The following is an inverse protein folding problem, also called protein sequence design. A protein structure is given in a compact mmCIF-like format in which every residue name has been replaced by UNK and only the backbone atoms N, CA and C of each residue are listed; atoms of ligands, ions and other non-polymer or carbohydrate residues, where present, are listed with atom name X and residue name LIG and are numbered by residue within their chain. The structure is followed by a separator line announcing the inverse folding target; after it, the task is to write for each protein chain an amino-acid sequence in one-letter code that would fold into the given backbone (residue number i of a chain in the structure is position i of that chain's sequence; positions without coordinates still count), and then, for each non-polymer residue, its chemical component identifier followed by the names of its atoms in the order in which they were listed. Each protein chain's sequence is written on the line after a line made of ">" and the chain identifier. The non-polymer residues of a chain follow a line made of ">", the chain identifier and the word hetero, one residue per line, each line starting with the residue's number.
data_IF_751500905697
#
_entry.id   IF_751500905697
#
_cell.length_a   1.000
_cell.length_b   1.000
_cell.length_c   1.000
_cell.angle_alpha   90.00
_cell.angle_beta   90.00
_cell.angle_gamma   90.00
#
_symmetry.space_group_name_H-M   'P 1'
#
loop_
_entity.id
_entity.type
_entity.pdbx_description
1 polymer ?
#
# COMPACT_ATOMS: atom_id res chain seq x y z
N UNK A 1 1.87 12.78 -6.12
CA UNK A 1 1.89 11.79 -6.63
C UNK A 1 3.34 11.50 -6.09
N UNK A 2 3.64 10.67 -5.24
CA UNK A 2 5.03 9.95 -5.30
C UNK A 2 5.91 9.85 -6.71
N UNK A 3 6.81 10.53 -7.18
CA UNK A 3 7.91 10.09 -8.60
C UNK A 3 8.70 9.40 -8.20
N UNK A 4 9.02 8.62 -9.02
CA UNK A 4 10.18 7.95 -9.19
C UNK A 4 11.91 8.71 -9.09
N UNK A 5 12.05 10.16 -9.49
CA UNK A 5 12.69 11.02 -9.64
C UNK A 5 12.96 11.34 -8.41
N UNK A 6 11.79 11.92 -7.53
CA UNK A 6 11.68 11.99 -6.58
C UNK A 6 11.98 11.24 -5.07
N UNK A 7 11.98 9.92 -5.21
CA UNK A 7 12.31 8.58 -4.22
C UNK A 7 13.77 8.53 -4.55
N UNK A 8 14.37 8.68 -5.81
CA UNK A 8 16.38 8.76 -5.88
C UNK A 8 16.70 9.98 -5.27
N UNK A 9 16.23 11.00 -5.54
CA UNK A 9 17.07 12.45 -4.81
C UNK A 9 16.57 12.68 -3.53
N UNK A 10 15.23 12.47 -2.96
CA UNK A 10 15.05 12.82 -1.52
C UNK A 10 14.90 11.93 -0.49
N UNK A 11 14.98 12.54 0.97
CA UNK A 11 15.17 11.89 2.13
C UNK A 11 13.54 11.85 2.05
N UNK A 12 13.19 10.49 2.69
CA UNK A 12 12.22 9.69 3.70
C UNK A 12 11.14 10.67 3.97
N UNK A 13 11.52 12.02 4.86
CA UNK A 13 11.05 12.66 5.69
C UNK A 13 9.94 13.70 4.73
N UNK A 14 10.72 13.99 3.99
CA UNK A 14 9.87 14.96 3.15
C UNK A 14 8.84 14.43 1.78
N UNK A 15 9.13 12.92 1.81
CA UNK A 15 8.24 12.39 0.82
C UNK A 15 6.72 12.19 1.19
N UNK A 16 6.74 11.86 2.88
CA UNK A 16 5.34 11.50 3.11
C UNK A 16 5.08 12.48 4.18
N UNK A 17 5.72 13.38 4.21
CA UNK A 17 4.70 14.69 5.32
C UNK A 17 5.86 14.17 6.42
N UNK A 18 5.01 14.76 7.99
CA UNK A 18 5.68 14.88 8.73
C UNK A 18 5.17 13.42 9.74
N UNK A 19 6.19 12.55 9.42
CA UNK A 19 6.41 11.67 9.86
C UNK A 19 6.44 11.68 11.21
N UNK A 20 6.15 10.85 12.33
CA UNK A 20 7.02 10.78 14.00
C UNK A 20 8.57 10.13 13.78
N UNK A 21 9.31 10.84 13.82
CA UNK A 21 10.92 10.73 13.59
C UNK A 21 11.13 9.22 14.20
N UNK A 22 10.47 8.88 15.67
CA UNK A 22 11.21 7.77 16.00
C UNK A 22 10.28 6.34 15.25
N UNK A 23 9.38 6.79 14.40
CA UNK A 23 8.69 5.33 13.46
C UNK A 23 9.86 5.45 12.42
N UNK A 24 10.63 6.31 11.65
CA UNK A 24 11.09 6.07 10.63
C UNK A 24 12.50 4.94 10.67
N UNK A 25 12.85 4.21 9.80
CA UNK A 25 13.98 3.43 9.68
C UNK A 25 14.67 4.43 8.62
N UNK A 26 15.81 3.96 9.87
CA UNK A 26 17.35 4.68 9.08
C UNK A 26 17.50 4.29 7.77
N UNK A 27 18.52 4.85 6.75
CA UNK A 27 19.07 4.22 5.45
C UNK A 27 19.60 2.59 6.15
N UNK A 28 20.68 3.05 6.76
CA UNK A 28 21.34 1.50 7.16
C UNK A 28 20.23 0.52 7.81
N UNK A 29 18.97 0.82 8.58
CA UNK A 29 17.93 -0.50 8.81
C UNK A 29 17.15 -0.99 7.48
N UNK A 30 17.01 0.09 6.50
CA UNK A 30 16.58 -0.31 5.18
C UNK A 30 17.41 -1.32 4.25
N UNK A 31 18.71 -0.83 4.95
CA UNK A 31 19.70 -1.28 3.54
C UNK A 31 19.82 -2.92 4.00
N UNK A 32 20.05 -2.71 5.26
CA UNK A 32 20.37 -4.17 6.24
C UNK A 32 18.52 -5.09 6.09
N UNK A 33 17.49 -4.57 6.01
CA UNK A 33 16.06 -5.08 5.31
C UNK A 33 16.45 -5.83 4.35
N UNK A 34 16.60 -4.45 3.16
CA UNK A 34 16.48 -5.43 2.13
C UNK A 34 17.79 -6.60 1.58
N UNK A 35 19.03 -6.50 2.59
CA UNK A 35 20.14 -7.03 2.53
C UNK A 35 19.80 -8.97 3.21
N UNK A 36 19.30 -8.38 4.14
CA UNK A 36 18.41 -9.80 5.28
C UNK A 36 17.21 -10.95 3.79
N UNK A 37 16.55 -9.88 3.32
CA UNK A 37 15.32 -10.35 2.46
C UNK A 37 15.77 -10.97 1.24
N UNK A 38 16.83 -10.37 1.12
CA UNK A 38 17.12 -10.90 -0.21
C UNK A 38 18.49 -11.97 -0.33
N UNK A 39 18.96 -12.28 0.99
CA UNK A 39 19.39 -13.76 1.70
C UNK A 39 18.29 -14.93 1.20
N UNK A 40 17.25 -14.42 1.55
CA UNK A 40 16.32 -15.30 2.08
C UNK A 40 15.39 -15.67 0.64
N UNK A 41 15.75 -15.45 -0.49
CA UNK A 41 15.53 -15.44 -2.10
C UNK A 41 15.39 -17.18 -2.18
N UNK A 42 14.66 -17.94 -2.50
CA UNK A 42 14.28 -18.74 -2.82
C UNK A 42 14.82 -19.10 -4.73
N UNK A 43 15.95 -20.15 -4.59
CA UNK A 43 16.22 -20.63 -5.71
C UNK A 43 17.06 -19.82 -6.83
N UNK A 44 17.34 -18.23 -6.72
CA UNK A 44 18.07 -17.55 -7.42
C UNK A 44 16.93 -16.86 -8.53
N UNK A 45 15.90 -17.53 -8.24
CA UNK A 45 14.84 -17.41 -9.57
C UNK A 45 14.26 -15.79 -9.71
N UNK A 46 14.09 -15.28 -10.67
CA UNK A 46 13.60 -14.09 -10.76
C UNK A 46 13.16 -13.36 -9.84
N UNK A 47 13.36 -12.42 -9.23
CA UNK A 47 12.67 -11.45 -8.29
C UNK A 47 11.35 -10.71 -8.95
N UNK A 48 10.07 -11.27 -8.45
CA UNK A 48 9.27 -10.46 -8.84
C UNK A 48 8.42 -9.45 -7.26
N UNK A 49 7.91 -9.14 -7.98
CA UNK A 49 7.15 -7.69 -6.75
C UNK A 49 5.46 -8.12 -6.90
N UNK A 50 4.70 -8.13 -5.76
CA UNK A 50 3.35 -8.66 -5.47
C UNK A 50 2.74 -6.92 -5.19
N UNK A 51 2.23 -6.75 -6.52
CA UNK A 51 1.31 -4.68 -5.81
C UNK A 51 -0.16 -5.45 -6.06
N UNK A 52 -0.58 -5.15 -4.62
CA UNK A 52 -2.27 -5.21 -4.47
C UNK A 52 -2.88 -4.48 -3.93
N UNK A 53 -1.91 -3.30 -3.92
CA UNK A 53 -2.31 -1.62 -3.71
C UNK A 53 -1.68 -0.58 -4.82
N UNK A 54 -1.72 0.62 -4.29
CA UNK A 54 -0.85 1.61 -5.06
C UNK A 54 0.57 1.30 -5.75
N UNK A 55 0.83 0.08 -5.56
CA UNK A 55 1.82 -0.36 -6.61
C UNK A 55 1.19 -0.55 -8.09
N UNK A 56 -0.32 -1.10 -8.16
CA UNK A 56 -0.56 -1.31 -9.47
C UNK A 56 -0.56 -0.26 -10.09
N UNK A 57 -1.29 0.82 -9.82
CA UNK A 57 -0.78 2.11 -10.73
C UNK A 57 0.21 2.95 -10.24
N UNK A 58 0.80 2.90 -9.80
CA UNK A 58 2.08 3.70 -9.36
C UNK A 58 3.09 2.90 -8.93
N UNK A 59 3.81 2.00 -9.60
CA UNK A 59 5.08 0.70 -9.16
C UNK A 59 6.53 1.42 -8.65
N UNK A 60 6.32 2.79 -9.08
CA UNK A 60 8.21 3.61 -8.88
C UNK A 60 8.99 2.82 -9.34
N UNK A 61 9.27 1.13 -9.99
CA UNK A 61 10.28 1.05 -10.39
C UNK A 61 9.46 0.06 -11.51
N UNK A 62 10.92 -0.34 -12.28
CA UNK A 62 10.73 -0.60 -13.63
C UNK A 62 10.47 -1.94 -13.70
N UNK A 63 9.58 -2.47 -14.66
CA UNK A 63 9.34 -4.10 -14.91
C UNK A 63 9.92 -4.77 -16.17
N UNK A 64 9.87 -5.68 -16.30
CA UNK A 64 10.70 -6.38 -17.83
C UNK A 64 9.13 -6.79 -18.13
N UNK A 65 8.11 -7.08 -17.29
CA UNK A 65 6.75 -7.89 -17.26
C UNK A 65 5.90 -7.39 -15.87
N UNK A 66 4.56 -7.69 -16.48
CA UNK A 66 3.19 -7.30 -15.40
C UNK A 66 2.68 -8.15 -16.03
N UNK A 67 2.01 -8.89 -15.15
CA UNK A 67 1.43 -9.72 -14.75
C UNK A 67 -0.17 -9.92 -13.73
N UNK A 68 -1.72 -9.79 -14.28
CA UNK A 68 -2.74 -10.21 -13.18
C UNK A 68 -1.89 -11.87 -12.07
N UNK A 69 -2.40 -11.64 -11.09
CA UNK A 69 -1.75 -12.86 -10.04
C UNK A 69 -2.44 -12.39 -8.94
N UNK A 70 -3.17 -13.88 -8.64
CA UNK A 70 -3.83 -14.43 -7.21
C UNK A 70 -2.65 -14.61 -6.12
N UNK A 71 -2.38 -14.31 -4.84
CA UNK A 71 -1.83 -14.38 -3.61
C UNK A 71 -3.24 -15.37 -2.46
N UNK A 72 -2.87 -16.58 -2.25
CA UNK A 72 -3.72 -17.34 -1.15
C UNK A 72 -2.94 -16.85 0.04
N UNK A 73 -3.98 -17.16 1.10
CA UNK A 73 -3.59 -16.82 2.41
C UNK A 73 -2.76 -15.79 3.05
N UNK A 74 -3.85 -14.65 1.76
CA UNK A 74 -3.77 -13.20 2.15
C UNK A 74 -4.81 -12.04 1.48
N UNK A 75 -5.70 -11.49 2.31
CA UNK A 75 -6.37 -10.95 1.78
C UNK A 75 -6.22 -8.79 2.24
N UNK A 76 -6.85 -8.34 1.71
CA UNK A 76 -6.60 -6.94 1.22
C UNK A 76 -7.31 -6.52 2.90
N UNK A 77 -6.53 -5.62 3.72
CA UNK A 77 -7.10 -4.81 5.00
C UNK A 77 -6.71 -4.01 4.76
N UNK A 78 -8.23 -2.75 5.24
CA UNK A 78 -7.44 -0.98 6.04
C UNK A 78 -6.97 -0.75 7.57
N UNK A 79 -6.18 -1.43 7.66
CA UNK A 79 -5.66 -1.68 8.99
C UNK A 79 -4.42 -1.37 9.03
N UNK A 80 -3.85 -0.14 8.70
CA UNK A 80 -2.45 0.73 8.74
C UNK A 80 -2.92 2.00 9.03
N UNK A 81 -3.38 2.71 10.49
CA UNK A 81 -3.33 3.58 10.92
C UNK A 81 -2.34 4.49 10.11
N UNK A 82 -3.19 5.76 9.34
CA UNK A 82 -2.23 6.43 8.30
C UNK A 82 -2.63 7.95 9.26
N UNK A 83 -1.46 8.31 9.52
CA UNK A 83 -1.14 9.39 10.39
C UNK A 83 -0.69 10.52 9.46
N UNK A 84 -0.10 10.30 8.12
CA UNK A 84 0.83 11.09 7.13
C UNK A 84 0.03 10.59 5.75
N UNK A 85 0.93 11.79 4.79
CA UNK A 85 0.36 11.39 3.54
C UNK A 85 -0.77 11.83 3.27
N UNK A 86 -1.95 11.21 3.39
CA UNK A 86 -3.23 10.92 3.09
C UNK A 86 -3.60 11.52 4.08
N UNK A 87 -3.75 11.40 5.67
CA UNK A 87 -3.94 11.58 6.92
C UNK A 87 -3.02 12.35 7.52
N UNK A 88 -3.36 13.23 8.90
CA UNK A 88 -2.54 13.55 9.89
C UNK A 88 -3.08 12.98 11.40
N UNK A 89 -1.73 13.70 12.03
CA UNK A 89 -2.05 12.83 13.56
C UNK A 89 -3.62 13.42 13.90
N UNK A 90 -4.06 14.49 13.80
CA UNK A 90 -5.20 14.78 14.50
C UNK A 90 -6.70 14.33 13.67
N UNK A 91 -6.37 14.10 12.43
CA UNK A 91 -7.19 13.67 11.02
C UNK A 91 -6.51 12.31 10.84
N UNK A 92 -6.44 11.12 11.64
CA UNK A 92 -6.14 10.25 11.03
C UNK A 92 -6.91 9.32 10.08
N UNK A 93 -6.46 8.27 9.08
CA UNK A 93 -7.19 7.87 7.92
C UNK A 93 -6.68 5.79 8.71
N UNK A 94 -6.98 5.31 7.32
CA UNK A 94 -6.83 3.96 7.49
C UNK A 94 -6.13 3.73 6.05
N UNK A 95 -4.81 3.14 6.23
CA UNK A 95 -3.77 2.53 4.78
C UNK A 95 -4.20 1.14 4.74
N UNK A 96 -4.31 0.77 3.22
CA UNK A 96 -4.01 -0.86 2.83
C UNK A 96 -3.27 -1.40 3.26
N UNK A 97 -3.37 -2.62 3.63
CA UNK A 97 -2.35 -3.59 4.06
C UNK A 97 -2.87 -4.64 3.36
N UNK A 98 -2.18 -5.73 3.49
CA UNK A 98 -2.15 -7.65 4.01
C UNK A 98 -2.03 -7.84 4.83
N UNK A 99 -3.44 -9.42 5.36
CA UNK A 99 -3.84 -9.82 6.64
C UNK A 99 -3.66 -10.87 6.53
N UNK A 100 -3.39 -11.82 7.07
CA UNK A 100 -3.55 -13.34 7.27
C UNK A 100 -4.99 -13.45 6.84
N UNK A 101 -4.91 -14.65 5.81
CA UNK A 101 -6.37 -15.41 5.79
C UNK A 101 -6.84 -15.04 4.31
N UNK A 102 -7.79 -15.63 3.66
CA UNK A 102 -8.40 -15.31 2.41
C UNK A 102 -7.61 -15.63 1.06
N UNK A 103 -7.68 -14.91 -0.08
CA UNK A 103 -6.84 -14.91 -1.11
C UNK A 103 -7.22 -13.13 -1.25
N UNK A 104 -5.98 -12.90 -2.20
CA UNK A 104 -6.47 -11.67 -2.85
C UNK A 104 -5.73 -11.49 -4.00
N UNK A 105 -6.21 -10.92 -5.40
CA UNK A 105 -5.72 -10.71 -6.46
C UNK A 105 -5.08 -9.56 -6.68
N UNK A 106 -4.00 -9.53 -7.58
CA UNK A 106 -2.91 -8.14 -7.67
C UNK A 106 -2.50 -7.92 -8.70
N UNK A 107 -1.38 -7.56 -9.23
CA UNK A 107 -0.13 -7.95 -10.26
C UNK A 107 1.07 -7.87 -9.61
N UNK A 108 1.36 -8.89 -10.49
CA UNK A 108 3.06 -9.78 -10.28
C UNK A 108 4.10 -8.52 -11.28
N UNK A 109 5.23 -8.01 -10.70
CA UNK A 109 5.64 -7.09 -11.55
C UNK A 109 7.68 -8.25 -11.57
N UNK A 110 7.54 -8.71 -12.68
CA UNK A 110 8.86 -9.12 -13.22
C UNK A 110 10.35 -7.79 -13.01
N UNK A 111 10.88 -7.91 -11.70
CA UNK A 111 12.48 -7.03 -11.93
C UNK A 111 13.49 -7.10 -12.91
N UNK A 112 14.30 -6.20 -13.60
CA UNK A 112 15.28 -6.39 -14.22
C UNK A 112 16.24 -6.86 -14.01
N UNK A 113 16.41 -8.18 -13.93
CA UNK A 113 18.07 -8.67 -13.22
C UNK A 113 19.49 -7.63 -13.14
N UNK A 114 19.59 -7.39 -14.32
CA UNK A 114 21.00 -6.20 -14.50
C UNK A 114 20.46 -4.99 -13.47
N UNK A 115 19.33 -3.89 -13.43
CA UNK A 115 19.32 -3.01 -12.39
C UNK A 115 18.68 -3.68 -11.11
N UNK A 116 18.91 -4.78 -10.84
CA UNK A 116 17.48 -5.52 -9.41
C UNK A 116 17.72 -4.64 -8.14
N UNK A 117 19.23 -4.62 -7.79
CA UNK A 117 19.23 -3.53 -6.73
C UNK A 117 18.76 -2.26 -6.66
N UNK A 118 19.06 -1.34 -7.70
CA UNK A 118 18.69 -0.01 -8.11
C UNK A 118 17.11 -0.14 -7.80
N UNK A 119 16.34 -1.08 -8.06
CA UNK A 119 14.61 -1.17 -8.42
C UNK A 119 14.03 -1.55 -7.22
N UNK A 120 14.90 -2.33 -6.59
CA UNK A 120 14.38 -2.75 -5.14
C UNK A 120 14.66 -1.80 -4.08
N UNK A 121 16.06 -0.78 -3.72
CA UNK A 121 16.20 0.37 -2.86
C UNK A 121 15.20 1.27 -2.90
N UNK A 122 14.61 1.47 -4.55
CA UNK A 122 14.00 2.52 -4.52
C UNK A 122 12.37 1.88 -3.65
N UNK A 123 12.10 0.86 -4.00
CA UNK A 123 10.55 0.21 -3.77
C UNK A 123 10.89 0.22 -2.30
N UNK A 124 11.79 0.06 -1.34
CA UNK A 124 12.06 0.07 -0.08
C UNK A 124 12.18 1.30 0.99
N UNK A 125 12.95 2.48 -0.42
CA UNK A 125 12.58 4.19 0.49
C UNK A 125 11.05 4.61 0.15
N UNK A 126 10.11 3.67 -0.31
CA UNK A 126 8.50 3.72 -0.39
C UNK A 126 7.94 2.85 0.42
N UNK A 127 8.29 1.78 0.50
CA UNK A 127 7.37 0.68 1.19
C UNK A 127 8.18 0.43 2.63
N UNK A 128 9.26 0.73 2.88
CA UNK A 128 9.86 0.60 3.95
C UNK A 128 10.56 1.52 5.35
N UNK A 129 9.36 2.34 4.59
CA UNK A 129 9.85 3.78 5.56
C UNK A 129 9.49 4.04 6.95
N UNK A 130 8.37 3.10 7.28
CA UNK A 130 8.50 2.68 9.34
C UNK A 130 8.58 1.31 9.49
N UNK A 131 8.84 0.69 8.52
CA UNK A 131 8.67 -0.51 8.95
C UNK A 131 7.83 -1.25 9.31
N UNK A 132 6.60 -0.99 9.09
CA UNK A 132 5.16 -1.46 8.63
C UNK A 132 4.78 -2.30 8.43
N UNK A 133 5.50 -3.02 7.29
CA UNK A 133 5.21 -4.46 6.58
C UNK A 133 6.89 -5.28 6.62
N UNK A 134 6.73 -6.47 6.62
CA UNK A 134 7.18 -7.80 6.60
C UNK A 134 7.28 -7.97 5.06
N UNK A 135 8.77 -7.69 4.18
CA UNK A 135 8.90 -8.32 3.13
C UNK A 135 8.52 -9.90 3.17
N UNK A 136 7.77 -10.21 2.92
CA UNK A 136 7.77 -11.75 2.70
C UNK A 136 8.29 -12.29 1.00
N UNK A 137 8.56 -13.71 1.28
CA UNK A 137 8.88 -14.01 -0.44
C UNK A 137 7.16 -15.23 -0.24
N UNK A 138 6.69 -15.53 -1.09
CA UNK A 138 5.85 -15.64 -1.52
C UNK A 138 5.50 -16.54 -2.93
N UNK A 139 4.58 -17.44 -2.83
CA UNK A 139 3.66 -18.10 -4.38
C UNK A 139 2.84 -17.23 -4.78
N UNK A 140 2.56 -16.77 -5.89
CA UNK A 140 2.02 -16.33 -6.39
C UNK A 140 1.18 -17.23 -7.87
N UNK A 141 0.11 -17.22 -7.91
CA UNK A 141 -0.69 -17.88 -9.13
C UNK A 141 -0.83 -17.10 -9.81
N UNK A 142 -0.32 -16.98 -11.18
CA UNK A 142 -0.13 -16.03 -12.38
C UNK A 142 -1.11 -16.49 -13.33
N UNK A 143 -1.92 -15.48 -14.07
CA UNK A 143 -3.37 -15.41 -15.07
C UNK A 143 -2.63 -16.49 -16.42
N UNK A 144 -1.44 -16.64 -16.77
CA UNK A 144 -1.43 -17.22 -17.75
C UNK A 144 -0.93 -18.87 -16.96
N UNK A 145 -1.08 -19.46 -16.18
CA UNK A 145 -0.94 -20.69 -15.08
C UNK A 145 0.53 -21.06 -14.68
N UNK A 146 1.82 -20.11 -14.64
CA UNK A 146 2.60 -19.96 -14.54
C UNK A 146 2.52 -19.72 -12.50
N UNK A 147 3.62 -20.37 -11.96
CA UNK A 147 3.72 -20.16 -10.74
C UNK A 147 4.70 -19.48 -10.24
N UNK A 148 4.61 -17.99 -9.46
CA UNK A 148 6.36 -17.57 -9.47
C UNK A 148 6.68 -17.52 -8.07
N UNK A 149 7.75 -16.78 -7.75
CA UNK A 149 7.89 -16.88 -6.45
C UNK A 149 8.21 -15.07 -6.40
N UNK A 150 7.09 -14.43 -5.43
CA UNK A 150 7.62 -13.18 -5.60
C UNK A 150 7.45 -12.38 -4.26
N UNK A 151 8.36 -11.45 -4.22
CA UNK A 151 8.18 -10.63 -2.78
C UNK A 151 6.55 -9.65 -2.95
N UNK A 152 6.38 -9.94 -0.54
CA UNK A 152 4.79 -9.52 -1.06
C UNK A 152 5.55 -8.49 0.58
N UNK A 153 4.96 -7.23 0.13
CA UNK A 153 5.15 -6.58 1.60
C UNK A 153 3.55 -6.61 2.48
N UNK A 154 3.27 -7.40 3.87
CA UNK A 154 2.56 -8.01 4.36
C UNK A 154 2.61 -7.32 6.01
N UNK A 155 1.66 -6.81 6.35
CA UNK A 155 0.81 -6.34 7.56
C UNK A 155 2.14 -6.36 8.44
N UNK A 156 2.96 -5.91 9.83
CA UNK A 156 3.47 -6.57 10.45
C UNK A 156 2.22 -6.23 12.14
N UNK A 157 1.62 -7.03 12.43
CA UNK A 157 0.75 -6.83 13.12
C UNK A 157 1.09 -6.68 14.65
N UNK A 158 2.84 -6.55 14.44
CA UNK A 158 3.85 -5.76 16.02
C UNK A 158 3.72 -4.71 15.61
N UNK A 159 3.75 -3.89 14.47
CA UNK A 159 3.83 -2.52 14.88
C UNK A 159 2.77 -1.74 15.50
N UNK A 160 3.25 -0.54 15.80
CA UNK A 160 2.42 0.56 16.69
C UNK A 160 1.38 1.36 15.66
N UNK A 161 1.50 0.94 14.67
CA UNK A 161 0.70 1.43 13.51
C UNK A 161 -0.50 0.69 12.98
N UNK A 162 -0.09 -0.81 13.52
CA UNK A 162 -1.26 -1.72 13.44
C UNK A 162 -2.56 -1.34 14.14
N UNK A 163 -3.29 -1.75 13.74
CA UNK A 163 -5.31 -1.70 13.63
C UNK A 163 -5.90 -2.48 13.14
N UNK A 164 -6.22 -3.31 14.09
CA UNK A 164 -6.78 -4.91 14.26
C UNK A 164 -8.36 -4.71 13.53
N UNK A 165 -9.07 -3.88 14.08
CA UNK A 165 -10.48 -3.37 13.44
C UNK A 165 -10.32 -2.84 12.01
N UNK A 166 -11.11 -3.41 11.35
CA UNK A 166 -11.34 -3.44 9.84
C UNK A 166 -13.08 -3.25 9.89
N UNK A 167 -13.96 -3.03 10.51
CA UNK A 167 -14.97 -3.10 10.57
C UNK A 167 -15.23 -1.70 9.63
N UNK A 168 -16.26 -2.10 9.02
CA UNK A 168 -16.40 -0.90 7.71
C UNK A 168 -17.66 0.62 8.66
N UNK A 169 -17.82 0.39 9.65
CA UNK A 169 -18.71 1.32 10.38
C UNK A 169 -17.63 1.95 11.39
N UNK A 170 -16.69 0.94 11.14
CA UNK A 170 -14.86 1.85 12.01
C UNK A 170 -14.68 2.63 11.38
N UNK A 171 -13.95 2.27 10.20
CA UNK A 171 -12.94 2.61 9.30
C UNK A 171 -13.69 3.34 8.14
N UNK A 172 -14.74 3.39 7.84
CA UNK A 172 -15.29 4.43 6.43
C UNK A 172 -15.31 5.88 7.49
N UNK A 173 -15.54 6.20 8.24
CA UNK A 173 -15.67 7.67 9.19
C UNK A 173 -14.02 8.11 8.40
N UNK A 174 -13.74 7.38 8.93
CA UNK A 174 -11.76 7.78 9.01
C UNK A 174 -11.65 7.75 7.54
N UNK A 175 -11.53 7.18 6.77
CA UNK A 175 -11.31 7.28 6.06
C UNK A 175 -11.76 8.28 4.92
N UNK A 176 -12.85 8.54 5.21
CA UNK A 176 -14.31 9.87 4.48
C UNK A 176 -13.23 11.16 4.66
N UNK A 177 -13.30 11.09 6.11
CA UNK A 177 -12.41 12.90 6.47
C UNK A 177 -11.21 12.93 6.82
N UNK A 178 -10.30 12.30 6.51
CA UNK A 178 -8.83 12.28 6.59
C UNK A 178 -8.69 12.69 4.98
N UNK A 179 -7.64 13.60 5.39
CA UNK A 179 -6.67 14.25 4.26
C UNK A 179 -5.36 14.68 4.35
N UNK A 180 -4.97 14.30 3.79
CA UNK A 180 -3.53 15.37 4.10
C UNK A 180 -2.47 15.81 2.63
N UNK A 181 -1.33 16.07 2.43
CA UNK A 181 -0.37 17.29 1.76
C UNK A 181 -0.43 16.46 0.41
N UNK A 182 -0.88 14.71 0.15
CA UNK A 182 -0.80 14.04 -1.34
C UNK A 182 -2.18 13.38 -1.12
N UNK A 183 -3.15 13.79 -0.67
CA UNK A 183 -4.18 14.25 -1.05
C UNK A 183 -5.56 13.85 -0.35
N UNK A 184 -6.80 13.38 -0.25
CA UNK A 184 -7.85 12.47 0.66
C UNK A 184 -7.12 11.12 0.65
N UNK A 185 -7.66 10.68 1.80
CA UNK A 185 -7.48 8.76 1.76
C UNK A 185 -8.86 8.65 1.39
N UNK A 186 -9.75 8.85 1.08
CA UNK A 186 -11.07 8.42 0.01
C UNK A 186 -10.55 8.43 -1.27
N UNK A 187 -9.73 9.13 -1.78
CA UNK A 187 -9.18 8.97 -3.45
C UNK A 187 -8.35 8.47 -3.84
N UNK A 188 -7.30 7.18 -2.32
CA UNK A 188 -6.56 5.96 -2.35
C UNK A 188 -7.88 5.00 -2.59
N UNK A 189 -8.59 4.69 -1.99
CA UNK A 189 -9.89 3.84 -1.91
C UNK A 189 -10.80 3.77 -3.52
N UNK A 190 -11.09 4.77 -3.97
CA UNK A 190 -11.51 5.01 -5.22
C UNK A 190 -10.57 4.40 -6.19
N UNK A 191 -9.08 5.09 -6.36
CA UNK A 191 -8.11 4.80 -6.86
C UNK A 191 -7.91 3.02 -6.88
N UNK A 192 -7.73 2.60 -5.73
CA UNK A 192 -7.80 1.24 -5.94
C UNK A 192 -9.34 0.43 -6.47
N UNK A 193 -10.39 0.89 -6.09
CA UNK A 193 -11.76 0.22 -6.97
C UNK A 193 -11.33 0.43 -8.69
N UNK A 194 -10.94 1.72 -8.38
CA UNK A 194 -10.68 1.73 -10.39
C UNK A 194 -9.71 0.63 -11.08
N UNK A 195 -8.64 0.55 -10.34
CA UNK A 195 -7.61 -0.21 -10.63
C UNK A 195 -8.40 -1.72 -10.39
N UNK A 196 -8.75 -1.72 -9.60
CA UNK A 196 -9.37 -3.46 -9.80
C UNK A 196 -10.25 -3.77 -11.04
N UNK A 197 -10.64 -2.76 -11.30
CA UNK A 197 -12.11 -3.06 -12.19
C UNK A 197 -11.46 -2.80 -13.43
N UNK A 198 -10.44 -2.24 -13.70
CA UNK A 198 -9.53 -2.29 -15.23
C UNK A 198 -9.16 -3.51 -15.67
N UNK A 199 -8.87 -4.27 -14.33
CA UNK A 199 -8.23 -5.78 -14.48
C UNK A 199 -9.44 -6.82 -14.10
N UNK A 200 -10.59 -6.70 -14.01
CA UNK A 200 -11.48 -7.04 -13.70
C UNK A 200 -11.54 -7.99 -11.93
N UNK A 201 -10.69 -7.65 -11.22
CA UNK A 201 -10.70 -8.37 -10.09
C UNK A 201 -11.56 -7.71 -9.28
N UNK A 202 -11.77 -8.97 -8.61
CA UNK A 202 -13.47 -8.82 -8.01
C UNK A 202 -12.92 -8.74 -6.46
N UNK A 203 -13.23 -7.67 -5.72
CA UNK A 203 -12.83 -8.17 -4.15
C UNK A 203 -14.21 -7.21 -3.31
N UNK A 204 -15.09 -7.96 -3.15
CA UNK A 204 -16.10 -7.89 -2.10
C UNK A 204 -16.05 -7.20 -1.34
N UNK A 205 -15.20 -7.09 -0.29
CA UNK A 205 -14.93 -6.33 1.13
C UNK A 205 -14.48 -5.06 0.57
N UNK A 206 -13.72 -5.12 -0.29
CA UNK A 206 -13.55 -3.30 -0.47
C UNK A 206 -14.72 -2.53 -1.41
N UNK A 207 -15.53 -3.25 -2.29
CA UNK A 207 -16.55 -3.03 -3.09
C UNK A 207 -17.37 -2.16 -2.59
N UNK A 208 -17.90 -2.38 -0.78
CA UNK A 208 -18.70 -2.56 -0.14
C UNK A 208 -17.95 -1.35 0.87
N UNK A 209 -16.42 -1.32 1.20
CA UNK A 209 -15.92 -0.33 1.65
C UNK A 209 -15.78 1.23 1.28
N UNK A 210 -16.04 0.99 -0.21
CA UNK A 210 -16.13 2.32 -1.16
C UNK A 210 -17.61 2.39 -1.14
N UNK A 211 -18.39 1.37 -1.33
CA UNK A 211 -20.10 2.38 -0.99
C UNK A 211 -20.06 2.86 0.53
N UNK A 212 -19.32 2.40 1.00
CA UNK A 212 -19.83 3.10 2.88
C UNK A 212 -19.42 4.55 2.92
N UNK A 213 -17.85 4.71 2.34
CA UNK A 213 -17.50 5.95 2.18
C UNK A 213 -17.85 6.67 0.80
N UNK A 214 -18.13 6.72 -0.13
CA UNK A 214 -19.77 7.15 -0.89
C UNK A 214 -20.75 7.74 -0.13
N UNK A 215 -21.38 7.13 0.69
CA UNK A 215 -22.69 7.09 1.44
C UNK A 215 -22.72 8.45 2.34
N UNK A 216 -21.40 8.21 3.08
CA UNK A 216 -20.62 9.43 4.18
C UNK A 216 -20.17 10.79 3.19
N UNK A 217 -19.40 10.48 2.61
CA UNK A 217 -19.34 11.94 1.52
C UNK A 217 -20.46 12.63 0.87
N UNK A 218 -21.67 11.87 0.42
CA UNK A 218 -23.02 11.92 0.14
C UNK A 218 -23.72 13.09 1.43
N UNK A 219 -23.61 12.40 2.00
CA UNK A 219 -24.50 12.94 3.21
C UNK A 219 -23.90 14.28 4.20
N UNK A 220 -22.80 15.22 3.44
CA UNK A 220 -22.37 15.93 4.30
C UNK A 220 -22.69 17.37 3.40
N UNK A 221 -23.52 17.60 3.55
CA UNK A 221 -24.38 19.33 3.21
C UNK A 221 -23.48 20.25 3.70
N UNK A 222 -23.08 21.49 3.18
CA UNK A 222 -22.33 22.33 3.17
C UNK A 222 -22.45 23.02 4.91
N UNK A 223 -21.64 23.62 5.68
CA UNK A 223 -22.19 24.61 6.74
C UNK A 223 -22.92 25.41 6.55
N UNK A 224 -24.43 25.37 7.17
CA UNK A 224 -25.48 26.42 7.47
C UNK A 224 -24.66 27.68 8.40
N UNK A 225 -24.57 28.75 7.99
CA UNK A 225 -23.75 29.73 8.27
C UNK A 225 -25.53 30.43 8.79
N UNK A 226 -25.39 30.24 10.29
CA UNK A 226 -26.78 30.76 10.50
C UNK A 226 -26.92 32.71 10.09
N UNK A 227 -27.99 33.53 9.52
CA UNK A 227 -27.81 34.69 10.00
C UNK A 227 -26.69 35.75 8.95
N UNK A 228 -27.57 36.63 8.55
CA UNK A 228 -27.77 38.23 8.37
C UNK A 228 -29.13 38.84 7.61
N UNK A 229 -30.09 38.63 8.01
CA UNK A 229 -31.30 39.45 7.49
C UNK A 229 -31.01 40.64 8.17
#
# INVERSE_FOLDING_TARGET
>A
MLTRDFLRNADCKTAFGSIDESMLLTPEQRAASLGCTLTRRPDNSPVWIFGYGSLMWNPVFDSEEARPATLQGYHRAFCLRLTSGRGTHDQPGRMLALRDGGKTTGLAFRLPEDRLLEELELLWKREMVTGCYRPTWCELDLDDGRKVTALVFIMDPSHPQYEADTDYQVIAPLIAQASGPLGTNAQYLFALEKELNNYGMRDDCMSELVRQVRMLLSVSPGFDVPGLS
#
